data_IF_993508723683
#
_entry.id   IF_993508723683
#
_cell.length_a   1.000
_cell.length_b   1.000
_cell.length_c   1.000
_cell.angle_alpha   90.00
_cell.angle_beta   90.00
_cell.angle_gamma   90.00
#
_symmetry.space_group_name_H-M   'P 1'
#
loop_
_entity.id
_entity.type
_entity.pdbx_description
1 polymer ?
#
# COMPACT_ATOMS: atom_id res chain seq x y z
N UNK A 1 -82.62 -73.06 -2.44
CA UNK A 1 -81.37 -73.18 -2.12
C UNK A 1 -81.01 -72.79 -3.57
N UNK A 2 -80.05 -70.92 -3.11
CA UNK A 2 -79.42 -70.19 -4.34
C UNK A 2 -78.09 -70.15 -4.55
N UNK A 3 -77.09 -70.81 -5.40
CA UNK A 3 -76.02 -70.55 -4.84
C UNK A 3 -75.55 -68.77 -5.83
N UNK A 4 -75.27 -67.94 -4.67
CA UNK A 4 -74.50 -66.70 -5.11
C UNK A 4 -73.26 -67.22 -5.77
N UNK A 5 -73.01 -67.20 -6.80
CA UNK A 5 -71.96 -66.87 -7.61
C UNK A 5 -70.70 -65.46 -7.49
N UNK A 6 -69.94 -65.68 -7.01
CA UNK A 6 -69.14 -64.79 -6.51
C UNK A 6 -67.92 -64.32 -7.74
N UNK A 7 -68.06 -62.86 -8.23
CA UNK A 7 -67.93 -62.67 -9.39
C UNK A 7 -66.08 -62.13 -9.01
N UNK A 8 -64.91 -62.84 -9.35
CA UNK A 8 -63.77 -62.71 -8.99
C UNK A 8 -63.39 -61.34 -10.23
N UNK A 9 -63.13 -59.96 -10.04
CA UNK A 9 -62.63 -59.40 -10.45
C UNK A 9 -61.21 -59.59 -10.43
N UNK A 10 -60.82 -59.55 -11.99
CA UNK A 10 -59.09 -59.86 -12.23
C UNK A 10 -58.63 -58.77 -11.98
N UNK A 11 -58.16 -58.22 -11.21
CA UNK A 11 -57.20 -57.07 -11.20
C UNK A 11 -55.86 -56.86 -12.24
N UNK A 12 -56.39 -55.93 -12.94
CA UNK A 12 -54.87 -56.06 -14.47
C UNK A 12 -53.89 -55.02 -13.63
N UNK A 13 -53.11 -55.64 -13.36
CA UNK A 13 -51.49 -55.12 -12.95
C UNK A 13 -50.54 -54.60 -13.62
N UNK A 14 -50.93 -54.92 -15.08
CA UNK A 14 -50.30 -54.26 -15.89
C UNK A 14 -50.23 -53.08 -16.14
N UNK A 15 -50.75 -52.16 -16.13
CA UNK A 15 -51.41 -51.07 -15.98
C UNK A 15 -49.92 -50.37 -15.20
N UNK A 16 -50.33 -50.69 -13.52
CA UNK A 16 -49.73 -50.82 -12.64
C UNK A 16 -48.21 -50.90 -13.03
N UNK A 17 -47.48 -51.91 -13.21
CA UNK A 17 -46.21 -51.87 -13.66
C UNK A 17 -45.75 -50.60 -15.04
N UNK A 18 -46.53 -50.64 -15.60
CA UNK A 18 -46.24 -49.68 -17.05
C UNK A 18 -46.04 -48.26 -16.20
N UNK A 19 -47.11 -47.77 -14.97
CA UNK A 19 -46.72 -46.57 -14.76
C UNK A 19 -45.71 -46.94 -13.29
N UNK A 20 -45.37 -47.27 -12.89
CA UNK A 20 -44.05 -47.50 -11.91
C UNK A 20 -42.81 -47.96 -12.87
N UNK A 21 -43.18 -48.22 -14.00
CA UNK A 21 -41.58 -48.39 -15.23
C UNK A 21 -41.45 -47.11 -15.55
N UNK A 22 -42.26 -46.08 -15.43
CA UNK A 22 -42.14 -44.96 -16.39
C UNK A 22 -42.16 -44.27 -15.41
N UNK A 23 -42.73 -44.43 -14.18
CA UNK A 23 -42.00 -43.21 -12.83
C UNK A 23 -40.35 -43.58 -12.63
N UNK A 24 -39.96 -44.86 -12.58
CA UNK A 24 -38.95 -45.22 -12.34
C UNK A 24 -37.48 -44.84 -13.40
N UNK A 25 -38.01 -44.44 -15.06
CA UNK A 25 -37.37 -44.23 -15.72
C UNK A 25 -37.11 -42.22 -15.60
N UNK A 26 -38.48 -41.83 -15.22
CA UNK A 26 -38.69 -40.32 -15.01
C UNK A 26 -37.43 -40.39 -13.75
N UNK A 27 -37.35 -40.89 -12.34
CA UNK A 27 -36.51 -40.97 -11.84
C UNK A 27 -35.28 -40.86 -11.88
N UNK A 28 -34.85 -41.95 -12.94
CA UNK A 28 -33.45 -42.00 -13.11
C UNK A 28 -32.97 -41.04 -14.12
N UNK A 29 -33.97 -40.44 -14.85
CA UNK A 29 -33.50 -39.43 -15.65
C UNK A 29 -32.91 -38.10 -14.92
N UNK A 30 -34.20 -37.79 -13.96
CA UNK A 30 -34.17 -36.51 -13.33
C UNK A 30 -32.57 -37.20 -12.28
N UNK A 31 -32.48 -37.80 -11.63
CA UNK A 31 -31.08 -38.32 -10.78
C UNK A 31 -29.87 -38.24 -11.88
N UNK A 32 -30.11 -39.13 -13.06
CA UNK A 32 -28.59 -38.73 -14.10
C UNK A 32 -28.67 -36.85 -14.54
N UNK A 33 -29.74 -36.44 -14.54
CA UNK A 33 -29.45 -34.83 -15.17
C UNK A 33 -28.97 -34.35 -14.12
N UNK A 34 -29.39 -34.56 -12.72
CA UNK A 34 -28.23 -33.92 -11.11
C UNK A 34 -26.85 -34.17 -10.93
N UNK A 35 -26.64 -35.33 -11.95
CA UNK A 35 -25.16 -35.95 -11.98
C UNK A 35 -24.57 -34.55 -12.80
N UNK A 36 -22.99 -34.72 -11.82
CA UNK A 36 -21.86 -33.83 -13.01
C UNK A 36 -21.77 -34.30 -13.95
N UNK A 37 -21.80 -35.58 -14.61
CA UNK A 37 -21.68 -36.20 -16.21
C UNK A 37 -23.32 -35.12 -16.90
N UNK A 38 -24.05 -34.67 -16.55
CA UNK A 38 -24.73 -33.93 -17.32
C UNK A 38 -25.14 -32.59 -16.87
N UNK A 39 -24.00 -32.07 -16.37
CA UNK A 39 -23.63 -31.13 -15.95
C UNK A 39 -23.76 -29.18 -16.56
N UNK A 40 -24.98 -28.59 -16.40
CA UNK A 40 -24.83 -27.27 -17.50
C UNK A 40 -24.25 -26.01 -17.06
N UNK A 41 -23.51 -26.19 -16.23
CA UNK A 41 -22.27 -25.13 -15.92
C UNK A 41 -21.01 -24.96 -17.29
N UNK A 42 -20.64 -23.94 -18.27
CA UNK A 42 -19.72 -23.83 -18.95
C UNK A 42 -18.16 -23.64 -18.21
N UNK A 43 -17.15 -24.24 -18.59
CA UNK A 43 -16.47 -23.75 -18.15
C UNK A 43 -15.64 -22.81 -18.13
N UNK A 44 -15.28 -21.97 -17.04
CA UNK A 44 -14.65 -20.78 -16.25
C UNK A 44 -13.36 -20.34 -16.84
N UNK A 45 -13.12 -19.53 -17.61
CA UNK A 45 -11.84 -18.67 -18.06
C UNK A 45 -11.63 -17.56 -17.53
N UNK A 46 -10.57 -18.10 -16.97
CA UNK A 46 -9.72 -17.08 -15.91
C UNK A 46 -8.72 -16.14 -16.59
N UNK A 47 -8.11 -15.33 -16.73
CA UNK A 47 -6.92 -14.83 -17.68
C UNK A 47 -6.78 -13.80 -16.19
N UNK A 48 -4.98 -13.87 -15.67
CA UNK A 48 -4.42 -13.49 -14.70
C UNK A 48 -3.58 -12.08 -15.34
N UNK A 49 -4.32 -10.62 -14.86
CA UNK A 49 -3.46 -9.41 -15.01
C UNK A 49 -3.62 -8.80 -16.51
N UNK A 50 -4.62 -9.27 -17.14
CA UNK A 50 -5.52 -8.77 -18.49
C UNK A 50 -5.81 -7.08 -18.02
N UNK A 51 -5.13 -6.41 -19.08
CA UNK A 51 -4.96 -5.12 -19.05
C UNK A 51 -5.47 -4.88 -20.52
N UNK A 52 -5.70 -3.75 -21.10
CA UNK A 52 -5.73 -3.65 -22.10
C UNK A 52 -4.15 -3.38 -23.05
N UNK A 53 -3.24 -3.25 -22.75
CA UNK A 53 -2.01 -3.44 -23.19
C UNK A 53 -1.59 -4.65 -22.61
N UNK A 54 -0.60 -4.97 -23.55
CA UNK A 54 -0.05 -6.18 -23.55
C UNK A 54 1.79 -6.44 -23.89
N UNK A 55 2.60 -6.99 -23.36
CA UNK A 55 4.13 -7.05 -23.44
C UNK A 55 4.12 -8.74 -24.32
N UNK A 56 4.40 -8.82 -25.45
CA UNK A 56 4.26 -10.49 -25.60
C UNK A 56 5.47 -10.82 -25.12
N UNK A 57 6.64 -10.18 -24.65
CA UNK A 57 7.82 -10.67 -23.66
C UNK A 57 7.39 -10.94 -22.28
N UNK A 58 5.98 -10.90 -21.73
CA UNK A 58 5.28 -11.26 -20.73
C UNK A 58 4.93 -12.18 -20.60
N UNK A 59 4.93 -13.54 -19.37
CA UNK A 59 3.74 -14.61 -19.12
C UNK A 59 2.47 -13.95 -19.12
N UNK A 60 1.35 -14.13 -19.69
CA UNK A 60 -0.15 -13.79 -19.04
C UNK A 60 -0.84 -15.70 -19.18
N UNK A 61 -1.09 -15.36 -18.04
CA UNK A 61 -1.53 -16.69 -17.57
C UNK A 61 -2.86 -16.71 -18.20
N UNK A 62 -3.23 -18.41 -18.37
CA UNK A 62 -4.62 -18.93 -18.43
C UNK A 62 -5.15 -19.62 -18.02
N UNK A 63 -6.23 -19.93 -16.96
CA UNK A 63 -6.63 -20.99 -15.92
C UNK A 63 -7.84 -20.92 -16.62
N UNK A 64 -8.24 -22.49 -16.84
CA UNK A 64 -9.47 -23.11 -17.17
C UNK A 64 -9.66 -23.62 -16.57
N UNK A 65 -11.08 -23.75 -15.83
CA UNK A 65 -11.80 -24.31 -14.47
C UNK A 65 -12.86 -25.10 -14.98
N UNK A 66 -13.33 -26.19 -14.63
CA UNK A 66 -14.97 -26.74 -14.94
C UNK A 66 -14.65 -28.38 -13.85
N UNK A 67 -15.73 -28.63 -13.36
CA UNK A 67 -16.81 -29.74 -12.56
C UNK A 67 -16.15 -30.99 -13.05
N UNK A 68 -16.90 -30.78 -14.74
CA UNK A 68 -16.78 -31.75 -15.31
C UNK A 68 -15.62 -32.13 -16.32
N UNK A 69 -14.73 -31.63 -16.02
CA UNK A 69 -13.32 -31.22 -16.66
C UNK A 69 -12.95 -31.02 -17.64
N UNK A 70 -11.95 -30.19 -18.08
CA UNK A 70 -11.78 -29.48 -19.44
C UNK A 70 -11.43 -30.75 -20.87
N UNK A 71 -12.53 -30.65 -21.22
CA UNK A 71 -12.40 -31.37 -22.77
C UNK A 71 -11.59 -31.19 -23.86
N UNK A 72 -11.33 -29.71 -24.35
CA UNK A 72 -10.92 -29.10 -25.41
C UNK A 72 -10.98 -27.66 -24.94
N UNK A 73 -9.70 -27.06 -25.77
CA UNK A 73 -9.65 -25.73 -26.04
C UNK A 73 -9.62 -24.97 -26.92
N UNK A 74 -9.13 -23.98 -27.97
CA UNK A 74 -9.11 -23.00 -28.81
C UNK A 74 -8.57 -21.83 -28.72
N UNK A 75 -7.49 -21.41 -29.06
CA UNK A 75 -7.03 -19.91 -29.05
C UNK A 75 -6.79 -19.14 -30.50
N UNK A 76 -7.74 -18.59 -30.91
CA UNK A 76 -7.29 -17.44 -31.87
C UNK A 76 -7.21 -16.13 -31.24
N UNK A 77 -6.34 -15.76 -32.37
CA UNK A 77 -5.49 -14.19 -32.24
C UNK A 77 -5.90 -13.87 -33.67
N UNK A 78 -6.24 -12.84 -33.79
CA UNK A 78 -6.72 -11.74 -34.86
C UNK A 78 -6.64 -10.44 -35.15
N UNK A 79 -5.39 -9.63 -36.16
CA UNK A 79 -5.34 -8.52 -36.12
C UNK A 79 -6.18 -7.73 -36.29
N UNK A 80 -6.12 -6.29 -35.75
CA UNK A 80 -7.47 -5.10 -36.67
C UNK A 80 -7.89 -5.21 -37.84
N UNK A 81 -6.93 -5.82 -38.74
CA UNK A 81 -7.35 -5.88 -40.23
C UNK A 81 -7.77 -6.92 -40.29
N UNK A 82 -8.26 -8.29 -39.81
CA UNK A 82 -9.20 -9.12 -39.65
C UNK A 82 -7.87 -10.84 -40.15
N UNK A 83 -6.28 -10.45 -40.13
CA UNK A 83 -5.24 -11.29 -40.46
C UNK A 83 -5.64 -12.14 -39.19
N UNK A 84 -5.49 -13.62 -39.51
CA UNK A 84 -5.62 -14.34 -38.16
C UNK A 84 -4.06 -14.88 -38.44
N UNK A 85 -3.33 -14.69 -36.88
CA UNK A 85 -1.91 -14.45 -36.44
C UNK A 85 -1.38 -15.81 -35.37
N UNK A 86 -2.91 -16.35 -35.07
CA UNK A 86 -2.45 -17.18 -34.38
C UNK A 86 -3.88 -18.31 -34.50
N UNK A 87 -3.60 -19.48 -34.83
CA UNK A 87 -4.95 -20.81 -34.57
C UNK A 87 -4.40 -21.91 -33.77
N UNK A 88 -4.78 -22.31 -32.31
CA UNK A 88 -4.48 -23.26 -31.65
C UNK A 88 -5.95 -23.97 -31.49
N UNK A 89 -5.61 -25.15 -31.75
CA UNK A 89 -6.78 -26.02 -31.44
C UNK A 89 -6.31 -27.60 -30.63
N UNK A 90 -6.52 -27.97 -29.45
CA UNK A 90 -6.19 -28.74 -28.72
C UNK A 90 -7.33 -29.48 -27.81
N UNK A 91 -7.54 -31.09 -27.63
CA UNK A 91 -7.81 -32.13 -27.21
C UNK A 91 -7.22 -32.10 -25.97
N UNK A 92 -7.90 -32.47 -24.48
CA UNK A 92 -7.19 -33.12 -23.50
C UNK A 92 -7.97 -34.28 -23.29
N UNK A 93 -6.88 -34.89 -23.33
CA UNK A 93 -7.19 -36.54 -22.54
C UNK A 93 -7.08 -36.64 -21.29
N UNK A 94 -6.72 -36.03 -20.72
CA UNK A 94 -6.15 -36.53 -18.92
C UNK A 94 -7.30 -35.58 -18.66
N UNK A 95 -8.41 -34.96 -18.55
CA UNK A 95 -9.40 -34.76 -17.82
C UNK A 95 -9.36 -33.88 -16.93
N UNK A 96 -8.25 -32.56 -16.74
CA UNK A 96 -8.08 -32.18 -15.78
C UNK A 96 -9.25 -31.13 -15.60
N UNK A 97 -9.65 -31.01 -14.01
CA UNK A 97 -10.58 -29.94 -13.91
C UNK A 97 -10.15 -28.70 -13.65
N UNK A 98 -8.87 -28.41 -13.75
CA UNK A 98 -8.41 -27.07 -14.09
C UNK A 98 -7.22 -27.07 -14.82
N UNK A 99 -6.91 -26.71 -15.60
CA UNK A 99 -5.81 -26.23 -16.76
C UNK A 99 -4.86 -25.44 -16.85
N UNK A 100 -3.88 -25.27 -16.76
CA UNK A 100 -3.01 -23.77 -16.88
C UNK A 100 -2.39 -23.58 -17.50
N UNK A 101 -2.30 -22.73 -18.46
CA UNK A 101 -2.01 -22.19 -19.83
C UNK A 101 -1.26 -20.87 -20.09
N UNK A 102 -0.19 -20.35 -21.02
CA UNK A 102 -0.03 -18.89 -21.22
C UNK A 102 -0.62 -18.57 -22.26
N UNK A 103 -0.93 -17.67 -22.28
CA UNK A 103 -1.11 -17.03 -23.85
C UNK A 103 -0.42 -17.23 -24.48
N UNK A 104 -0.37 -18.06 -25.87
CA UNK A 104 0.28 -18.17 -26.67
C UNK A 104 0.97 -16.83 -27.59
N UNK A 105 2.08 -16.27 -27.72
CA UNK A 105 2.22 -15.25 -28.32
C UNK A 105 2.94 -15.78 -30.02
N UNK A 106 1.71 -15.05 -30.56
CA UNK A 106 2.36 -14.77 -32.23
C UNK A 106 3.61 -15.28 -32.52
N UNK A 107 4.12 -16.17 -33.87
CA UNK A 107 5.32 -16.13 -34.59
C UNK A 107 5.95 -15.01 -34.79
N UNK A 108 5.01 -14.43 -35.46
CA UNK A 108 5.51 -12.72 -36.31
C UNK A 108 5.56 -11.88 -34.87
N UNK A 109 6.35 -11.27 -35.47
CA UNK A 109 6.97 -9.87 -34.55
C UNK A 109 5.97 -8.80 -35.02
N UNK A 110 4.83 -8.15 -33.64
CA UNK A 110 3.73 -7.66 -33.78
C UNK A 110 4.18 -5.95 -33.25
N UNK A 111 4.21 -4.75 -34.38
CA UNK A 111 4.31 -3.94 -34.23
C UNK A 111 4.16 -2.98 -33.19
N UNK A 112 4.81 -2.08 -31.98
CA UNK A 112 4.07 -1.18 -31.01
C UNK A 112 2.87 -0.37 -31.65
N UNK A 113 1.55 -0.41 -30.28
CA UNK A 113 0.18 0.26 -30.93
C UNK A 113 -0.21 -0.75 -31.13
N UNK A 114 0.13 -1.80 -32.32
CA UNK A 114 -0.63 -2.73 -32.79
C UNK A 114 -1.74 -3.52 -32.16
N UNK A 115 -3.24 -3.47 -32.31
CA UNK A 115 -4.12 -4.25 -31.44
C UNK A 115 -4.23 -5.32 -32.10
N UNK A 116 -4.37 -6.40 -31.20
CA UNK A 116 -4.65 -7.70 -31.53
C UNK A 116 -5.94 -8.31 -30.90
N UNK A 117 -6.89 -8.81 -31.33
CA UNK A 117 -7.77 -9.91 -30.71
C UNK A 117 -7.61 -11.32 -30.30
N UNK A 118 -7.62 -11.70 -29.14
CA UNK A 118 -7.91 -13.25 -28.59
C UNK A 118 -8.99 -13.60 -28.42
N UNK A 119 -9.83 -14.99 -29.07
CA UNK A 119 -10.63 -15.28 -28.88
C UNK A 119 -10.40 -17.07 -27.98
N UNK A 120 -10.72 -16.87 -26.50
CA UNK A 120 -10.50 -18.17 -25.94
C UNK A 120 -11.56 -19.13 -26.02
N UNK A 121 -12.16 -20.11 -26.53
CA UNK A 121 -12.37 -20.80 -26.46
C UNK A 121 -12.63 -22.31 -25.36
N UNK A 122 -13.71 -23.07 -24.41
CA UNK A 122 -12.82 -23.99 -23.45
C UNK A 122 -14.43 -24.37 -23.44
N UNK A 123 -14.11 -26.13 -23.46
CA UNK A 123 -15.31 -26.99 -23.51
C UNK A 123 -15.30 -28.14 -22.88
N UNK A 124 -15.89 -28.19 -21.74
CA UNK A 124 -15.99 -29.41 -20.68
C UNK A 124 -16.32 -30.92 -21.21
N UNK A 125 -16.09 -32.15 -20.13
CA UNK A 125 -16.42 -32.93 -20.96
C UNK A 125 -18.14 -33.34 -20.48
N UNK A 126 -18.75 -32.72 -19.88
CA UNK A 126 -20.41 -32.90 -19.97
C UNK A 126 -20.73 -33.72 -20.87
N UNK A 127 -22.01 -34.56 -20.48
CA UNK A 127 -23.01 -35.16 -21.32
C UNK A 127 -24.28 -34.04 -21.93
N UNK A 128 -23.67 -32.67 -21.51
CA UNK A 128 -24.94 -31.91 -22.05
C UNK A 128 -24.90 -31.75 -23.69
N UNK A 129 -25.84 -30.80 -24.04
CA UNK A 129 -25.85 -30.91 -25.35
C UNK A 129 -25.68 -32.13 -26.41
N UNK A 130 -25.94 -32.66 -26.17
CA UNK A 130 -25.82 -34.41 -26.78
C UNK A 130 -25.08 -34.87 -27.30
N UNK A 131 -23.87 -34.22 -25.82
CA UNK A 131 -22.82 -35.36 -25.30
C UNK A 131 -21.52 -34.16 -25.79
N UNK A 132 -21.88 -33.15 -26.49
CA UNK A 132 -21.15 -31.79 -27.08
C UNK A 132 -20.03 -31.10 -25.68
N UNK A 133 -20.81 -31.32 -24.56
CA UNK A 133 -20.10 -30.37 -23.75
C UNK A 133 -20.69 -29.11 -23.46
N UNK A 134 -20.13 -28.56 -22.87
CA UNK A 134 -20.90 -26.88 -22.76
C UNK A 134 -19.83 -25.90 -23.05
N UNK A 135 -19.69 -25.14 -23.71
CA UNK A 135 -18.64 -24.20 -24.18
C UNK A 135 -18.40 -22.71 -23.53
N UNK A 136 -17.67 -22.22 -23.24
CA UNK A 136 -17.62 -20.90 -23.10
C UNK A 136 -16.56 -20.24 -24.29
N UNK A 137 -16.96 -19.14 -24.74
CA UNK A 137 -15.84 -18.09 -25.14
C UNK A 137 -16.20 -16.54 -24.57
N UNK A 138 -14.11 -16.17 -24.34
CA UNK A 138 -13.54 -15.36 -23.87
C UNK A 138 -12.74 -14.33 -25.07
N UNK A 139 -13.31 -13.41 -24.87
CA UNK A 139 -12.51 -12.28 -26.15
C UNK A 139 -11.71 -11.41 -25.28
N UNK A 140 -10.28 -11.35 -25.31
CA UNK A 140 -9.35 -10.25 -24.85
C UNK A 140 -8.72 -9.49 -26.17
N UNK A 141 -9.06 -7.78 -25.98
CA UNK A 141 -8.50 -7.10 -26.91
C UNK A 141 -7.44 -6.50 -26.38
N UNK A 142 -6.26 -6.49 -26.87
CA UNK A 142 -4.71 -5.86 -26.60
C UNK A 142 -4.61 -4.65 -27.40
N UNK A 143 -3.80 -3.77 -26.92
CA UNK A 143 -2.83 -2.83 -27.77
C UNK A 143 -1.21 -3.51 -27.15
N UNK A 144 -0.52 -3.53 -28.00
CA UNK A 144 0.51 -4.14 -28.13
C UNK A 144 1.38 -2.92 -27.87
N UNK A 145 1.94 -2.98 -26.25
CA UNK A 145 3.11 -2.21 -26.32
C UNK A 145 4.58 -3.09 -24.87
N UNK A 146 5.09 -2.71 -25.66
CA UNK A 146 6.87 -3.18 -25.65
C UNK A 146 7.89 -2.30 -24.89
N UNK A 147 7.27 -0.94 -24.71
CA UNK A 147 7.97 0.38 -24.52
C UNK A 147 7.78 0.59 -22.84
N UNK A 148 9.17 0.51 -22.08
CA UNK A 148 9.09 1.24 -20.55
C UNK A 148 8.62 2.36 -20.22
N UNK A 149 8.20 3.17 -19.44
CA UNK A 149 8.23 4.42 -18.90
C UNK A 149 9.74 5.52 -19.05
N UNK A 150 9.18 6.27 -19.68
CA UNK A 150 10.59 7.32 -19.19
C UNK A 150 10.49 8.50 -18.37
N UNK A 151 11.70 7.75 -17.97
CA UNK A 151 12.25 9.26 -16.72
C UNK A 151 13.69 9.97 -16.98
N UNK A 152 13.57 11.11 -16.57
CA UNK A 152 14.16 12.03 -16.89
C UNK A 152 14.43 13.11 -14.68
N UNK A 153 15.85 12.47 -14.21
CA UNK A 153 15.44 13.72 -13.12
C UNK A 153 15.77 15.22 -13.52
N UNK A 154 14.82 16.39 -13.41
CA UNK A 154 14.47 17.47 -13.76
C UNK A 154 15.99 18.38 -12.80
N UNK A 155 15.11 18.12 -11.48
CA UNK A 155 16.06 18.45 -10.09
C UNK A 155 16.20 17.50 -9.06
N UNK A 156 17.05 17.37 -8.03
CA UNK A 156 16.86 16.85 -6.75
C UNK A 156 17.88 17.70 -5.66
N UNK A 157 17.61 17.37 -4.68
CA UNK A 157 18.56 18.00 -3.26
C UNK A 157 19.66 17.16 -3.76
N UNK A 158 21.11 17.98 -3.73
CA UNK A 158 22.64 17.30 -3.57
C UNK A 158 22.35 16.29 -3.33
N UNK A 159 22.16 16.24 -1.86
CA UNK A 159 22.85 15.38 -0.71
C UNK A 159 21.24 14.74 0.27
N UNK A 160 21.94 14.13 1.05
CA UNK A 160 20.53 13.02 2.21
C UNK A 160 21.56 13.01 3.40
N UNK A 161 21.34 13.33 4.65
CA UNK A 161 21.71 12.72 5.48
C UNK A 161 21.16 11.44 6.10
N UNK A 162 21.94 10.85 6.69
CA UNK A 162 21.14 9.63 7.30
C UNK A 162 20.17 10.07 8.41
N UNK A 163 19.09 9.73 8.33
CA UNK A 163 17.59 10.48 9.40
C UNK A 163 17.01 10.97 8.69
N UNK A 164 17.53 11.82 7.41
CA UNK A 164 16.93 13.06 6.72
C UNK A 164 16.21 12.90 5.43
N UNK A 165 16.20 14.02 4.60
CA UNK A 165 15.31 14.08 4.36
C UNK A 165 15.52 14.46 2.43
N UNK A 166 15.09 14.17 1.10
CA UNK A 166 15.34 14.75 0.09
C UNK A 166 14.38 14.85 -0.79
N UNK A 167 14.21 16.25 -1.59
CA UNK A 167 13.53 16.70 -2.43
C UNK A 167 13.87 16.53 -3.73
N UNK A 168 13.21 15.40 -4.96
CA UNK A 168 13.24 14.59 -6.19
C UNK A 168 12.19 15.54 -7.10
N UNK A 169 12.45 16.35 -8.12
CA UNK A 169 11.51 16.76 -9.47
C UNK A 169 12.41 16.14 -10.25
N UNK A 170 11.36 15.44 -11.10
CA UNK A 170 11.45 14.64 -12.48
C UNK A 170 10.23 14.40 -13.47
N UNK A 171 10.79 14.11 -14.10
CA UNK A 171 9.41 13.68 -15.08
C UNK A 171 9.41 12.45 -15.68
N UNK A 172 8.43 11.68 -16.09
CA UNK A 172 7.93 10.40 -16.19
C UNK A 172 6.72 10.28 -17.47
N UNK A 173 6.92 9.48 -18.32
CA UNK A 173 6.38 10.13 -19.66
C UNK A 173 5.78 8.83 -20.18
N UNK A 174 4.56 8.83 -20.21
CA UNK A 174 4.14 6.85 -20.53
C UNK A 174 2.47 7.33 -20.02
N UNK A 175 1.86 6.65 -21.48
CA UNK A 175 0.76 7.24 -21.72
C UNK A 175 -0.65 6.39 -21.01
N UNK A 176 -0.28 5.10 -20.39
CA UNK A 176 -0.83 3.69 -20.54
C UNK A 176 -0.02 3.51 -18.36
N UNK A 177 0.40 4.69 -17.47
CA UNK A 177 1.22 4.72 -16.72
C UNK A 177 0.23 3.90 -15.30
N UNK A 178 0.97 3.33 -14.87
CA UNK A 178 -0.15 2.16 -13.76
C UNK A 178 0.55 2.15 -12.24
N UNK A 179 1.46 2.39 -12.30
CA UNK A 179 2.43 2.58 -10.89
C UNK A 179 3.05 3.75 -10.81
N UNK A 180 3.41 4.99 -10.49
CA UNK A 180 4.50 5.41 -10.20
C UNK A 180 4.64 5.94 -8.57
N UNK A 181 6.60 5.68 -8.51
CA UNK A 181 6.59 5.58 -7.01
C UNK A 181 8.19 6.15 -6.83
N UNK A 182 8.88 6.30 -5.84
CA UNK A 182 10.45 6.84 -5.28
C UNK A 182 10.53 5.86 -4.15
N UNK A 183 11.19 4.82 -4.52
CA UNK A 183 11.53 4.36 -3.21
C UNK A 183 12.83 4.70 -2.37
N UNK A 184 13.38 4.11 -1.52
CA UNK A 184 14.60 4.67 -0.84
C UNK A 184 14.71 3.40 -0.71
N UNK A 185 14.63 2.55 -1.08
CA UNK A 185 14.89 0.97 -1.06
C UNK A 185 14.42 -0.35 -0.23
N UNK A 186 13.58 0.41 0.99
CA UNK A 186 12.48 0.02 1.83
C UNK A 186 11.27 0.35 1.50
N UNK A 187 11.11 1.82 1.83
CA UNK A 187 10.36 2.24 1.92
C UNK A 187 9.70 2.63 0.03
N UNK A 188 8.23 3.31 0.30
CA UNK A 188 7.38 3.88 -1.03
C UNK A 188 7.56 5.19 -1.08
N UNK A 189 7.71 6.14 -1.88
CA UNK A 189 6.79 7.30 -1.29
C UNK A 189 6.41 7.49 -2.61
N UNK A 190 5.04 8.43 -2.45
CA UNK A 190 4.18 8.77 -3.81
C UNK A 190 4.25 10.03 -4.31
N UNK A 191 4.75 10.31 -5.56
CA UNK A 191 4.65 11.47 -6.03
C UNK A 191 4.08 12.12 -6.12
N UNK A 192 4.00 13.86 -6.25
CA UNK A 192 2.61 14.57 -6.64
C UNK A 192 2.85 15.17 -7.62
N UNK A 193 1.95 15.41 -8.78
CA UNK A 193 2.10 16.03 -10.35
C UNK A 193 2.47 17.53 -9.82
N UNK A 194 3.45 17.99 -10.56
CA UNK A 194 4.07 19.26 -10.53
C UNK A 194 3.91 20.27 -11.86
N UNK A 195 3.22 21.37 -11.95
CA UNK A 195 3.24 22.03 -12.80
C UNK A 195 2.28 21.69 -14.00
N UNK A 196 2.78 20.66 -14.26
CA UNK A 196 2.29 20.20 -16.01
C UNK A 196 2.27 18.49 -15.98
N UNK A 197 1.36 17.99 -16.93
CA UNK A 197 1.32 16.78 -17.18
C UNK A 197 2.41 16.41 -17.32
N UNK A 198 2.94 15.21 -16.87
CA UNK A 198 4.42 14.12 -16.54
C UNK A 198 5.09 14.60 -15.71
N UNK A 199 4.99 16.13 -15.11
CA UNK A 199 6.29 16.31 -13.80
C UNK A 199 5.65 16.06 -12.49
N UNK A 200 6.68 15.75 -11.69
CA UNK A 200 6.13 14.91 -10.85
C UNK A 200 7.26 15.67 -9.47
N UNK A 201 6.99 15.80 -8.43
CA UNK A 201 7.64 16.45 -7.36
C UNK A 201 7.37 15.58 -6.16
N UNK A 202 8.37 14.52 -5.51
CA UNK A 202 8.64 13.94 -4.48
C UNK A 202 9.16 13.88 -3.12
N UNK A 203 9.28 14.51 -2.08
CA UNK A 203 10.39 13.76 -0.91
C UNK A 203 10.03 12.81 -0.67
N UNK A 204 11.40 12.11 -0.27
CA UNK A 204 12.06 10.60 0.12
C UNK A 204 12.94 11.15 1.59
N UNK A 205 12.75 10.14 2.31
CA UNK A 205 12.78 10.08 4.07
C UNK A 205 14.20 9.14 3.90
N UNK A 206 15.11 9.11 4.82
CA UNK A 206 16.08 8.28 5.06
C UNK A 206 15.89 7.83 6.46
N UNK A 207 15.17 7.01 7.10
CA UNK A 207 14.53 6.78 8.40
C UNK A 207 15.81 6.29 9.25
N UNK A 208 16.03 6.59 10.43
CA UNK A 208 17.26 6.02 11.32
C UNK A 208 17.20 5.07 11.43
N UNK A 209 16.25 3.96 11.41
CA UNK A 209 15.84 2.49 11.52
C UNK A 209 16.60 1.81 10.49
N UNK A 210 16.70 2.36 9.01
CA UNK A 210 17.39 1.49 7.97
C UNK A 210 18.41 2.23 7.44
N UNK A 211 19.52 1.72 7.91
CA UNK A 211 21.05 1.54 7.50
C UNK A 211 21.21 2.43 6.22
N UNK A 212 20.24 1.17 5.25
CA UNK A 212 21.12 1.71 3.63
C UNK A 212 19.70 2.69 2.98
N UNK A 213 20.10 3.41 2.24
CA UNK A 213 19.31 3.94 1.36
C UNK A 213 19.73 3.92 -0.03
N UNK A 214 18.62 4.02 -1.05
CA UNK A 214 19.20 3.88 -2.60
C UNK A 214 18.02 4.47 -3.11
N UNK A 215 17.90 5.39 -3.54
CA UNK A 215 16.86 5.90 -4.58
C UNK A 215 16.32 5.69 -5.43
N UNK A 216 15.06 4.92 -5.82
CA UNK A 216 14.91 4.86 -7.34
C UNK A 216 13.77 5.29 -7.53
N UNK A 217 13.23 5.66 -8.52
CA UNK A 217 12.03 6.02 -9.67
C UNK A 217 11.60 5.34 -10.11
N UNK A 218 10.62 4.56 -10.22
CA UNK A 218 9.86 2.85 -10.29
C UNK A 218 8.65 3.39 -11.03
N UNK A 219 9.03 3.35 -12.29
CA UNK A 219 7.43 3.41 -13.19
C UNK A 219 7.09 2.05 -13.74
N UNK A 220 5.76 1.57 -13.96
CA UNK A 220 5.29 0.93 -14.45
C UNK A 220 3.94 1.09 -15.08
N UNK A 221 3.98 0.54 -16.51
CA UNK A 221 2.49 0.75 -17.45
C UNK A 221 2.14 -0.33 -16.81
N UNK A 222 0.66 -0.33 -17.63
CA UNK A 222 -0.02 -1.43 -18.07
C UNK A 222 0.11 -2.31 -18.66
N UNK A 223 0.81 -2.51 -19.71
CA UNK A 223 1.91 -4.38 -19.98
C UNK A 223 2.26 -4.95 -19.62
N UNK A 224 2.90 -4.02 -18.08
CA UNK A 224 4.02 -4.24 -17.08
C UNK A 224 5.03 -4.01 -17.55
N UNK A 225 5.69 -3.20 -18.49
CA UNK A 225 6.90 -2.50 -18.98
C UNK A 225 7.40 -1.44 -17.45
N UNK A 226 8.63 -2.11 -17.06
CA UNK A 226 8.98 -1.00 -15.84
C UNK A 226 10.31 -0.89 -16.49
N UNK A 227 10.18 0.81 -15.83
CA UNK A 227 11.81 1.24 -15.45
C UNK A 227 12.00 1.80 -14.00
N UNK A 228 13.02 1.57 -13.79
CA UNK A 228 13.63 1.74 -12.34
C UNK A 228 15.15 2.44 -13.06
N UNK A 229 14.77 3.60 -12.38
CA UNK A 229 16.03 4.83 -12.29
C UNK A 229 16.49 5.41 -10.79
N UNK A 230 17.95 5.37 -10.60
CA UNK A 230 18.32 5.07 -9.49
C UNK A 230 18.93 7.18 -9.65
N UNK A 231 18.52 7.67 -8.51
CA UNK A 231 18.35 9.40 -8.52
C UNK A 231 20.04 8.96 -7.79
N UNK A 232 20.40 10.18 -8.33
CA UNK A 232 22.05 10.37 -7.97
C UNK A 232 21.66 11.66 -6.88
N UNK A 233 22.18 11.33 -5.38
CA UNK A 233 22.17 11.54 -4.45
C UNK A 233 23.42 11.56 -3.48
N UNK A 234 24.12 12.29 -2.90
CA UNK A 234 25.18 12.23 -2.23
C UNK A 234 24.56 11.58 -0.80
N UNK A 235 25.29 10.45 0.00
CA UNK A 235 24.63 10.12 1.11
C UNK A 235 26.14 10.83 2.26
N UNK A 236 24.97 11.58 2.98
CA UNK A 236 26.23 11.67 4.24
C UNK A 236 25.54 10.85 5.72
N UNK A 237 26.72 10.27 5.31
CA UNK A 237 27.04 9.00 6.98
C UNK A 237 26.61 10.28 8.15
N UNK A 238 25.77 10.02 8.95
CA UNK A 238 25.91 11.31 10.43
C UNK A 238 25.50 10.04 11.78
N UNK A 239 26.25 10.00 12.46
CA UNK A 239 26.35 9.53 14.12
C UNK A 239 25.02 9.97 14.72
N UNK A 240 24.04 9.13 15.32
CA UNK A 240 23.23 9.55 16.17
C UNK A 240 24.02 9.18 18.01
N UNK A 241 23.68 9.50 19.06
CA UNK A 241 23.68 8.79 20.20
C UNK A 241 22.78 7.60 20.57
N UNK A 242 24.21 7.05 21.16
CA UNK A 242 24.06 5.49 21.67
C UNK A 242 23.25 5.51 23.09
N UNK A 243 22.08 5.73 23.60
CA UNK A 243 22.42 5.41 24.80
C UNK A 243 22.00 4.19 25.63
N UNK A 244 22.86 4.20 26.92
CA UNK A 244 22.66 3.02 27.52
C UNK A 244 21.91 3.55 29.19
N UNK A 245 20.49 3.13 29.16
CA UNK A 245 19.49 3.33 30.17
C UNK A 245 19.60 2.54 31.15
N UNK A 246 20.30 2.68 32.65
CA UNK A 246 19.82 1.38 33.31
C UNK A 246 19.44 1.59 34.31
N UNK A 247 18.30 1.27 34.37
CA UNK A 247 17.05 1.19 35.39
C UNK A 247 17.70 0.43 36.89
N UNK A 248 16.67 1.02 37.52
CA UNK A 248 16.51 0.73 38.85
C UNK A 248 15.10 0.59 39.19
N UNK A 249 14.60 0.02 40.31
CA UNK A 249 12.72 -0.06 40.47
C UNK A 249 12.47 1.11 40.45
N UNK A 250 12.65 2.42 41.10
CA UNK A 250 11.95 3.68 41.53
C UNK A 250 12.00 4.28 40.03
N UNK A 251 12.50 3.71 38.45
CA UNK A 251 12.24 4.09 37.15
C UNK A 251 10.40 3.40 36.69
N UNK A 252 10.45 2.41 37.18
CA UNK A 252 9.01 2.01 36.70
C UNK A 252 7.61 2.35 37.49
N UNK A 253 7.69 3.35 38.39
CA UNK A 253 6.17 3.91 38.80
C UNK A 253 5.37 5.24 37.38
N UNK A 254 6.15 5.12 36.16
CA UNK A 254 5.54 6.29 35.46
C UNK A 254 5.07 4.46 34.34
N UNK A 255 6.03 3.26 33.62
CA UNK A 255 5.67 2.50 33.52
C UNK A 255 4.41 1.97 33.73
N UNK A 256 4.09 1.79 35.53
CA UNK A 256 2.77 1.03 36.14
C UNK A 256 1.81 1.66 35.95
N UNK A 257 1.59 3.23 35.90
CA UNK A 257 0.87 4.42 35.77
C UNK A 257 0.55 4.11 34.31
N UNK A 258 0.98 4.29 33.14
CA UNK A 258 0.62 3.95 31.65
C UNK A 258 0.13 2.39 31.38
N UNK A 259 0.27 1.45 32.15
CA UNK A 259 0.01 -0.09 32.31
C UNK A 259 -1.49 0.18 32.13
N UNK A 260 -1.30 0.48 33.64
CA UNK A 260 -2.50 1.10 34.53
C UNK A 260 -3.91 1.51 33.81
N UNK A 261 -3.29 2.88 33.36
CA UNK A 261 -4.44 3.16 32.21
C UNK A 261 -4.64 2.83 30.66
N UNK A 262 -3.57 2.26 30.15
CA UNK A 262 -3.47 1.60 28.97
C UNK A 262 -3.86 0.07 28.36
N UNK A 263 -3.73 -0.22 29.77
CA UNK A 263 -3.91 -1.87 29.61
C UNK A 263 -4.17 -2.84 31.18
N UNK A 264 -5.28 -2.03 31.25
CA UNK A 264 -5.32 -2.37 32.86
C UNK A 264 -6.02 -4.25 33.23
N UNK A 265 -6.67 -4.72 32.40
CA UNK A 265 -6.65 -6.27 32.53
C UNK A 265 -5.43 -7.17 32.34
N UNK A 266 -4.10 -6.29 31.92
CA UNK A 266 -2.88 -7.31 31.37
C UNK A 266 -2.26 -7.23 32.57
N UNK A 267 -1.72 -8.84 32.72
CA UNK A 267 -1.30 -9.32 33.64
C UNK A 267 0.48 -9.43 33.39
N UNK A 268 1.25 -9.14 34.16
CA UNK A 268 2.62 -9.28 32.98
C UNK A 268 3.28 -9.86 34.67
N UNK A 269 4.28 -11.06 34.41
CA UNK A 269 5.08 -11.80 34.91
C UNK A 269 6.48 -10.67 35.57
N UNK A 270 6.90 -10.07 35.12
CA UNK A 270 7.79 -9.27 35.64
C UNK A 270 7.72 -7.57 35.18
N UNK A 271 8.33 -7.16 36.25
CA UNK A 271 9.01 -5.23 35.77
C UNK A 271 9.45 -5.39 34.16
N UNK A 272 10.34 -5.91 34.25
CA UNK A 272 10.72 -5.96 32.51
C UNK A 272 9.68 -6.35 31.63
N UNK A 273 9.15 -7.30 31.28
CA UNK A 273 8.39 -7.45 30.70
C UNK A 273 6.85 -6.54 30.66
N UNK A 274 6.87 -5.89 31.59
CA UNK A 274 5.68 -5.01 31.59
C UNK A 274 6.45 -3.61 30.46
N UNK A 275 8.07 -3.20 31.35
CA UNK A 275 8.34 -2.07 30.56
C UNK A 275 8.68 -2.35 29.21
N UNK A 276 8.73 -3.45 28.46
CA UNK A 276 9.16 -3.92 27.67
C UNK A 276 7.57 -4.20 26.75
N UNK A 277 6.90 -4.01 27.22
CA UNK A 277 5.40 -4.27 26.57
C UNK A 277 4.97 -2.85 26.38
N UNK A 278 5.26 -1.71 27.54
CA UNK A 278 5.20 -0.15 27.17
C UNK A 278 5.78 0.35 26.14
N UNK A 279 7.52 0.01 26.29
CA UNK A 279 8.41 0.70 25.37
C UNK A 279 8.32 0.21 23.95
N UNK A 280 7.64 -1.07 23.72
CA UNK A 280 7.92 -1.59 22.37
C UNK A 280 6.95 -1.82 21.40
N UNK A 281 5.41 -2.49 22.16
CA UNK A 281 4.11 -2.39 21.89
C UNK A 281 3.32 -1.48 21.57
N UNK A 282 3.31 -0.79 22.56
CA UNK A 282 2.33 0.76 22.63
C UNK A 282 3.15 1.82 22.12
N UNK A 283 4.60 1.70 22.18
CA UNK A 283 5.12 2.64 20.97
C UNK A 283 5.09 2.02 19.57
N UNK A 284 4.97 1.13 19.11
CA UNK A 284 4.75 0.58 17.65
C UNK A 284 3.07 0.91 17.46
N UNK A 285 2.52 0.91 18.44
CA UNK A 285 0.80 1.08 18.19
C UNK A 285 0.77 2.72 17.77
N UNK A 286 1.23 3.66 18.89
CA UNK A 286 1.40 4.98 18.44
C UNK A 286 1.91 5.23 17.08
N UNK A 287 3.26 4.79 17.27
CA UNK A 287 4.13 5.18 15.70
C UNK A 287 3.11 4.98 14.28
N UNK A 288 2.37 3.50 14.58
CA UNK A 288 1.58 3.53 13.44
C UNK A 288 0.77 4.25 13.39
N UNK A 289 0.16 4.70 14.32
CA UNK A 289 -1.16 5.76 14.30
C UNK A 289 -0.70 7.06 13.48
N UNK A 290 0.33 7.75 14.20
CA UNK A 290 0.72 8.70 13.30
C UNK A 290 1.53 8.31 11.96
N UNK A 291 2.08 7.27 12.13
CA UNK A 291 2.08 7.07 10.69
C UNK A 291 1.09 6.89 9.57
N UNK A 292 -0.02 6.62 10.03
CA UNK A 292 -1.60 6.27 8.88
C UNK A 292 -2.12 7.49 9.05
N UNK A 293 -2.36 8.35 10.19
CA UNK A 293 -2.43 10.17 9.76
C UNK A 293 -1.62 11.28 8.84
N UNK A 294 -0.18 10.30 9.01
CA UNK A 294 0.91 11.68 7.93
C UNK A 294 1.12 10.87 6.60
N UNK A 295 0.41 9.66 6.46
CA UNK A 295 0.84 9.23 4.71
C UNK A 295 -0.72 9.06 4.51
N UNK A 296 -1.57 9.39 4.92
CA UNK A 296 -2.73 9.61 3.85
C UNK A 296 -3.14 10.74 3.69
N UNK A 297 -2.99 11.33 2.74
CA UNK A 297 -3.13 12.77 1.98
C UNK A 297 -3.62 12.35 0.37
N UNK A 298 -4.09 13.72 0.08
CA UNK A 298 -5.00 13.64 -1.35
C UNK A 298 -3.28 13.84 -2.06
N UNK A 299 -3.47 13.66 -3.31
CA UNK A 299 -2.80 13.65 -4.28
C UNK A 299 -2.55 15.11 -4.75
N UNK A 300 -3.04 16.36 -5.26
CA UNK A 300 -3.26 17.15 -5.43
C UNK A 300 -2.41 17.61 -6.59
N UNK A 301 -2.64 18.07 -7.97
CA UNK A 301 -1.19 18.83 -8.29
C UNK A 301 -1.17 20.04 -7.73
N UNK A 302 0.49 19.94 -7.51
CA UNK A 302 1.23 21.39 -7.36
C UNK A 302 1.59 22.03 -8.31
N UNK A 303 1.09 23.68 -8.38
CA UNK A 303 0.65 24.35 -9.58
C UNK A 303 1.81 25.26 -8.99
N UNK A 304 2.26 25.47 -7.87
CA UNK A 304 3.46 26.75 -7.67
C UNK A 304 4.45 26.04 -6.38
N UNK A 305 5.60 26.60 -6.38
CA UNK A 305 6.81 25.74 -5.59
C UNK A 305 5.94 26.28 -4.16
N UNK A 306 5.90 24.85 -3.47
CA UNK A 306 5.66 25.17 -1.53
C UNK A 306 7.09 25.50 -1.31
N UNK A 307 6.51 26.34 -0.44
CA UNK A 307 7.29 27.53 0.73
C UNK A 307 7.56 26.60 1.99
N UNK A 308 8.55 26.61 2.42
CA UNK A 308 8.51 26.44 3.95
C UNK A 308 9.21 26.77 4.69
N UNK A 309 8.61 27.67 5.68
CA UNK A 309 9.80 28.28 7.02
C UNK A 309 10.43 27.57 7.50
N UNK A 310 11.35 27.32 8.25
CA UNK A 310 11.86 26.70 9.42
C UNK A 310 10.86 26.62 10.81
N UNK A 311 10.92 25.32 10.92
CA UNK A 311 10.35 24.84 12.34
C UNK A 311 10.89 25.50 13.32
N UNK A 312 9.96 26.10 14.03
CA UNK A 312 10.11 26.62 15.69
C UNK A 312 8.95 26.80 16.38
N UNK A 313 8.39 25.23 16.82
CA UNK A 313 7.23 25.52 17.53
C UNK A 313 7.03 26.23 18.90
N UNK A 314 8.29 25.67 20.00
CA UNK A 314 8.55 26.49 20.93
C UNK A 314 9.46 27.25 21.30
N UNK A 315 9.27 28.92 21.55
CA UNK A 315 10.08 29.87 22.04
C UNK A 315 10.55 29.73 23.37
N UNK A 316 12.11 29.79 22.86
CA UNK A 316 12.93 29.98 23.89
C UNK A 316 13.62 28.33 24.70
N UNK A 317 13.42 27.80 24.10
CA UNK A 317 12.91 26.14 24.82
C UNK A 317 14.56 25.60 24.33
N UNK A 318 15.02 25.36 25.91
CA UNK A 318 16.19 23.96 25.50
C UNK A 318 16.01 23.07 25.21
N UNK A 319 16.97 22.16 24.17
CA UNK A 319 16.57 21.09 23.79
C UNK A 319 17.19 19.85 25.07
N UNK A 320 16.18 19.03 25.36
CA UNK A 320 16.47 17.87 26.24
C UNK A 320 16.64 16.59 26.04
N UNK A 321 16.25 15.86 24.64
CA UNK A 321 16.29 15.04 24.57
C UNK A 321 16.34 15.03 22.29
N UNK A 322 17.61 14.77 22.16
CA UNK A 322 17.94 14.58 20.55
C UNK A 322 17.14 13.55 19.72
N UNK A 323 17.09 13.61 18.45
CA UNK A 323 16.38 12.65 17.42
C UNK A 323 17.53 12.43 17.19
N UNK A 324 16.82 10.30 16.88
CA UNK A 324 17.62 9.34 16.33
C UNK A 324 18.54 8.76 17.42
N UNK A 325 18.25 9.02 18.61
CA UNK A 325 19.00 8.79 20.21
C UNK A 325 18.73 7.12 19.95
N UNK A 326 19.48 6.16 19.87
CA UNK A 326 19.47 4.96 20.35
C UNK A 326 19.85 4.44 21.11
N UNK A 327 18.35 3.66 22.02
CA UNK A 327 18.55 3.80 23.58
C UNK A 327 18.02 2.43 23.87
N UNK A 328 19.34 1.82 24.69
CA UNK A 328 19.17 0.41 25.41
C UNK A 328 18.95 0.56 26.85
N UNK A 329 17.88 0.26 27.11
CA UNK A 329 17.58 -0.22 28.50
C UNK A 329 17.84 -1.44 29.52
N UNK A 330 18.58 -1.58 30.34
CA UNK A 330 19.45 -2.57 30.97
C UNK A 330 18.59 -2.32 32.87
N UNK A 331 18.20 -3.58 33.06
CA UNK A 331 17.70 -4.05 34.19
C UNK A 331 18.13 -4.79 34.84
N UNK A 332 18.90 -4.85 36.41
CA UNK A 332 19.67 -6.13 36.90
C UNK A 332 20.72 -6.43 35.53
N UNK A 333 21.32 -5.78 35.23
CA UNK A 333 22.39 -5.76 33.64
C UNK A 333 21.98 -6.55 32.90
N UNK A 334 20.53 -6.97 32.79
CA UNK A 334 19.94 -7.69 31.20
C UNK A 334 19.58 -6.24 30.22
N UNK A 335 20.06 -6.45 28.86
CA UNK A 335 19.31 -5.51 28.39
C UNK A 335 17.48 -5.94 28.19
N UNK A 336 16.43 -5.50 28.39
CA UNK A 336 15.01 -5.69 28.84
C UNK A 336 14.23 -5.05 27.38
N UNK A 337 15.10 -4.02 27.00
CA UNK A 337 13.89 -2.91 25.78
C UNK A 337 15.17 -2.47 24.95
N UNK A 338 14.46 -2.27 24.15
CA UNK A 338 15.41 -1.06 23.11
C UNK A 338 14.63 -0.17 21.85
N UNK A 339 14.79 1.55 21.81
CA UNK A 339 14.29 2.46 21.27
C UNK A 339 14.96 3.29 20.10
N UNK A 340 14.27 3.86 19.34
CA UNK A 340 14.60 5.17 18.80
C UNK A 340 13.78 6.38 19.30
N UNK A 341 14.55 7.39 19.90
CA UNK A 341 13.79 8.94 20.38
C UNK A 341 13.38 9.73 18.59
N UNK A 342 12.49 9.27 18.33
CA UNK A 342 12.13 10.03 16.69
C UNK A 342 11.34 11.28 16.85
N UNK A 343 12.07 12.25 17.47
CA UNK A 343 11.87 13.48 17.59
C UNK A 343 12.65 14.61 18.96
N UNK A 344 12.28 15.86 18.59
CA UNK A 344 13.07 16.55 19.58
C UNK A 344 12.76 16.71 20.82
N UNK A 345 12.70 16.77 21.83
CA UNK A 345 12.46 17.01 23.12
C UNK A 345 12.74 18.52 23.43
N UNK A 346 11.88 19.46 23.91
CA UNK A 346 11.78 20.74 24.02
C UNK A 346 11.06 21.26 25.03
N UNK A 347 12.38 21.75 26.18
CA UNK A 347 11.50 22.25 27.37
C UNK A 347 11.65 23.31 27.85
N UNK A 348 10.56 24.39 28.03
CA UNK A 348 10.84 26.00 28.38
C UNK A 348 9.83 26.04 29.49
N UNK A 349 8.78 26.89 30.05
CA UNK A 349 8.18 26.77 30.69
C UNK A 349 7.13 26.00 30.78
N UNK A 350 5.81 25.76 31.76
CA UNK A 350 5.29 25.20 31.97
C UNK A 350 4.32 25.43 31.26
N UNK A 351 3.50 24.06 30.35
CA UNK A 351 2.12 24.64 29.67
C UNK A 351 2.35 26.19 28.85
N UNK A 352 3.65 26.24 28.12
CA UNK A 352 4.39 26.92 27.22
C UNK A 352 3.29 26.64 25.68
N UNK A 353 3.22 27.73 25.45
CA UNK A 353 1.97 27.87 24.06
C UNK A 353 2.65 27.34 22.83
N UNK A 354 2.35 26.50 22.56
CA UNK A 354 3.21 25.71 21.02
C UNK A 354 2.34 26.28 19.69
N UNK A 355 3.49 26.86 19.01
CA UNK A 355 3.12 27.70 17.42
C UNK A 355 3.27 26.69 16.60
N UNK A 356 2.27 26.89 15.47
CA UNK A 356 2.66 26.38 13.83
C UNK A 356 3.49 27.02 13.15
N UNK A 357 4.98 26.12 12.93
CA UNK A 357 5.92 27.07 12.28
C UNK A 357 5.69 27.31 10.91
N UNK A 358 4.79 26.75 10.03
CA UNK A 358 3.86 26.84 8.60
C UNK A 358 2.92 26.75 9.12
N UNK A 359 1.85 26.40 7.97
CA UNK A 359 0.63 26.41 7.72
C UNK A 359 0.29 25.07 7.27
N UNK A 360 -0.95 24.66 7.64
CA UNK A 360 -1.37 23.20 7.48
C UNK A 360 -3.33 22.62 8.05
N UNK A 361 -2.68 21.43 7.61
CA UNK A 361 -4.13 21.07 8.87
C UNK A 361 -4.29 20.01 8.99
N UNK A 362 -5.05 20.02 10.66
CA UNK A 362 -4.56 18.73 11.53
C UNK A 362 -5.41 17.93 11.02
N UNK A 363 -4.75 16.74 10.84
CA UNK A 363 -4.37 15.39 10.35
C UNK A 363 -4.85 14.06 11.65
N UNK A 364 -4.11 14.83 13.00
CA UNK A 364 -4.38 13.52 14.03
C UNK A 364 -4.87 15.27 15.41
N UNK A 365 -5.30 14.28 15.79
CA UNK A 365 -5.78 15.06 17.47
C UNK A 365 -6.05 13.82 18.30
N UNK A 366 -5.40 13.24 19.40
CA UNK A 366 -5.89 12.13 19.62
C UNK A 366 -4.77 11.67 20.72
N UNK A 367 -5.45 11.25 22.11
CA UNK A 367 -4.51 10.97 22.99
C UNK A 367 -3.87 9.44 22.89
N UNK A 368 -2.67 9.17 22.66
CA UNK A 368 -1.65 8.20 22.20
C UNK A 368 -0.96 7.25 23.58
N UNK A 369 -0.64 6.47 23.87
CA UNK A 369 -0.07 5.63 24.84
C UNK A 369 1.28 6.72 25.25
N UNK A 370 1.97 6.45 24.87
CA UNK A 370 3.14 7.02 25.28
C UNK A 370 3.74 8.33 25.09
N UNK A 371 3.19 8.69 23.44
CA UNK A 371 3.21 9.83 23.03
C UNK A 371 2.32 11.10 23.82
N UNK A 372 1.26 10.70 24.38
CA UNK A 372 0.27 11.38 25.20
C UNK A 372 -0.56 11.92 24.13
N UNK A 373 -1.23 13.00 24.27
CA UNK A 373 -1.69 13.77 23.91
C UNK A 373 -0.69 14.38 22.92
N UNK A 374 -1.38 14.13 21.50
CA UNK A 374 -0.91 14.31 20.18
C UNK A 374 -1.69 14.64 19.39
N UNK A 375 -0.87 16.12 18.74
CA UNK A 375 -1.39 16.72 17.06
C UNK A 375 -0.87 16.24 15.86
N UNK A 376 -1.11 16.24 15.23
CA UNK A 376 -0.08 15.78 13.74
C UNK A 376 -1.11 16.87 12.80
N UNK A 377 0.26 18.03 12.09
CA UNK A 377 -0.13 19.11 11.00
C UNK A 377 0.41 18.65 9.95
N UNK A 378 -0.34 18.60 9.36
CA UNK A 378 -0.06 18.38 7.40
C UNK A 378 0.65 19.55 6.60
N UNK A 379 0.91 19.89 6.32
CA UNK A 379 2.01 20.93 5.43
C UNK A 379 1.92 20.25 3.98
N UNK A 380 1.76 19.64 3.28
CA UNK A 380 1.40 19.71 1.92
C UNK A 380 2.82 19.29 1.24
N UNK A 381 3.16 18.30 0.86
CA UNK A 381 3.87 17.37 -0.11
C UNK A 381 4.27 16.28 0.75
N UNK A 382 3.69 15.60 1.44
CA UNK A 382 3.89 14.57 2.59
C UNK A 382 4.59 15.03 3.33
N UNK A 383 4.58 16.74 4.00
CA UNK A 383 5.28 16.91 4.95
C UNK A 383 4.36 16.88 6.25
N UNK A 384 4.46 16.47 7.56
CA UNK A 384 3.59 16.98 8.58
C UNK A 384 4.93 17.03 9.65
N UNK A 385 4.10 18.02 10.54
CA UNK A 385 4.82 18.05 12.05
C UNK A 385 4.33 17.67 13.10
N UNK A 386 4.43 17.09 13.99
CA UNK A 386 4.16 16.47 14.85
C UNK A 386 4.29 16.86 16.33
N UNK A 387 3.42 17.13 17.14
CA UNK A 387 3.54 17.95 18.35
C UNK A 387 3.08 16.82 19.60
N UNK A 388 4.09 16.84 20.59
CA UNK A 388 3.85 15.34 21.87
C UNK A 388 3.48 16.02 22.74
N UNK A 389 2.86 14.86 24.18
CA UNK A 389 3.19 15.47 25.43
C UNK A 389 2.57 16.86 26.01
N UNK A 390 1.18 16.90 25.11
CA UNK A 390 0.45 18.23 25.28
C UNK A 390 -0.33 18.27 26.39
N UNK A 391 -0.54 19.08 27.05
CA UNK A 391 -1.31 19.53 28.37
C UNK A 391 -2.85 19.51 27.56
N UNK A 392 -3.09 21.06 26.81
CA UNK A 392 -4.12 21.20 26.18
C UNK A 392 -4.31 21.89 25.15
N UNK A 393 -5.04 20.97 24.26
CA UNK A 393 -5.44 21.26 22.34
C UNK A 393 -5.94 22.75 22.78
N UNK A 394 -5.56 23.45 21.67
CA UNK A 394 -6.34 24.71 21.08
C UNK A 394 -7.24 24.44 19.68
N UNK A 395 -7.18 23.82 19.02
CA UNK A 395 -7.48 23.32 17.50
C UNK A 395 -7.97 21.99 18.11
N UNK A 396 -9.03 21.57 16.79
CA UNK A 396 -9.46 20.47 16.84
C UNK A 396 -8.74 19.70 15.25
N UNK A 397 -9.26 18.36 15.17
CA UNK A 397 -9.41 17.79 14.19
C UNK A 397 -10.05 18.38 12.90
N UNK A 398 -8.95 18.53 11.57
CA UNK A 398 -9.66 18.92 10.48
C UNK A 398 -9.21 20.00 10.44
N UNK A 399 -9.11 21.31 11.75
CA UNK A 399 -9.13 22.66 11.92
C UNK A 399 -7.73 23.28 10.54
N UNK A 400 -7.97 24.00 9.66
CA UNK A 400 -7.11 25.03 8.79
C UNK A 400 -6.41 25.99 9.42
N UNK A 401 -4.56 25.91 9.68
CA UNK A 401 -3.98 26.31 10.66
C UNK A 401 -3.23 27.55 9.59
N UNK A 402 -2.76 28.65 10.13
CA UNK A 402 -2.08 29.27 9.39
C UNK A 402 -1.01 29.82 10.39
N UNK A 403 0.84 29.90 10.04
CA UNK A 403 1.35 30.39 10.56
C UNK A 403 1.35 31.16 11.47
N UNK A 404 2.03 30.37 12.84
CA UNK A 404 2.36 31.55 13.82
C UNK A 404 1.15 31.54 14.82
N UNK A 405 -0.19 30.84 14.56
CA UNK A 405 -1.39 30.23 15.67
C UNK A 405 -1.12 29.24 16.90
N UNK A 406 -1.31 29.42 17.87
CA UNK A 406 -0.88 28.78 19.34
C UNK A 406 -2.11 27.16 18.60
N UNK A 407 -1.73 26.59 18.60
CA UNK A 407 -2.38 24.88 18.70
C UNK A 407 -2.70 24.16 19.91
N UNK A 408 -1.67 24.20 20.62
CA UNK A 408 -1.59 23.61 21.58
C UNK A 408 -0.81 24.57 23.30
N UNK A 409 -0.79 23.45 24.33
CA UNK A 409 0.22 24.06 25.67
C UNK A 409 0.94 22.74 25.26
N UNK A 410 2.73 23.49 25.83
CA UNK A 410 3.09 22.01 27.03
C UNK A 410 2.77 21.54 27.54
N UNK A 411 3.40 20.29 28.22
CA UNK A 411 2.76 19.45 29.16
C UNK A 411 3.41 18.06 29.69
N UNK A 412 3.42 16.72 30.05
CA UNK A 412 3.74 15.54 30.69
C UNK A 412 2.91 14.53 30.37
N UNK A 413 1.97 14.74 29.67
CA UNK A 413 0.95 13.68 29.16
C UNK A 413 1.74 11.96 28.44
N UNK A 414 0.91 11.06 28.64
CA UNK A 414 2.13 10.11 28.42
C UNK A 414 3.22 9.40 29.07
N UNK A 415 4.65 9.23 28.18
CA UNK A 415 5.57 8.94 29.27
C UNK A 415 6.71 10.06 29.11
N UNK A 416 6.25 11.08 29.61
CA UNK A 416 6.69 12.13 30.57
C UNK A 416 7.40 12.51 31.41
N UNK A 417 8.89 12.98 31.95
CA UNK A 417 9.00 12.84 33.29
C UNK A 417 9.05 14.77 33.64
N UNK A 418 8.40 15.58 32.62
CA UNK A 418 8.23 17.50 33.76
C UNK A 418 7.35 17.84 31.83
N UNK A 419 7.25 18.65 32.07
CA UNK A 419 7.11 19.55 31.03
C UNK A 419 7.88 19.82 30.15
N UNK A 420 7.63 19.04 28.71
CA UNK A 420 8.05 19.48 27.71
C UNK A 420 7.27 19.18 26.43
N UNK A 421 7.48 19.90 25.21
CA UNK A 421 6.96 19.56 23.57
C UNK A 421 7.93 18.01 23.03
N UNK A 422 7.46 17.06 22.76
CA UNK A 422 7.98 16.33 21.68
C UNK A 422 7.74 16.46 20.20
N UNK A 423 8.62 16.85 19.51
CA UNK A 423 8.73 17.45 18.05
C UNK A 423 8.97 16.48 17.06
N UNK A 424 8.17 16.36 16.16
CA UNK A 424 8.38 15.29 15.14
C UNK A 424 8.44 15.94 14.03
N UNK A 425 9.23 15.56 12.70
CA UNK A 425 8.92 16.05 11.32
C UNK A 425 8.78 14.86 10.69
N UNK A 426 7.65 14.55 10.04
CA UNK A 426 7.75 13.53 9.16
C UNK A 426 7.29 13.68 7.40
N UNK A 427 7.70 13.12 7.13
CA UNK A 427 7.99 12.74 5.66
C UNK A 427 7.17 11.81 4.71
N UNK A 428 6.12 11.46 4.40
CA UNK A 428 5.02 10.67 4.30
C UNK A 428 5.13 9.55 4.77
N UNK A 429 4.94 9.76 6.67
CA UNK A 429 4.96 9.24 7.76
C UNK A 429 5.88 8.38 8.13
N UNK A 430 7.24 9.07 7.55
CA UNK A 430 8.39 8.76 7.92
C UNK A 430 9.04 9.37 8.73
N UNK A 431 9.47 9.57 10.26
CA UNK A 431 10.16 10.60 11.53
C UNK A 431 11.47 10.80 10.00
N UNK A 432 11.63 12.26 10.36
CA UNK A 432 13.05 12.20 9.77
C UNK A 432 13.60 13.75 10.70
N UNK A 433 15.14 14.00 10.31
CA UNK A 433 16.03 15.05 10.44
C UNK A 433 15.53 16.03 11.03
N UNK A 434 14.88 16.37 12.18
CA UNK A 434 14.11 17.55 12.43
C UNK A 434 15.80 18.88 12.28
N UNK A 435 16.99 18.86 12.74
CA UNK A 435 17.53 19.89 12.80
C UNK A 435 18.13 20.49 10.96
N UNK A 436 17.31 19.69 10.47
CA UNK A 436 17.49 19.89 8.98
C UNK A 436 16.19 20.94 8.88
N UNK A 437 15.07 20.62 9.08
CA UNK A 437 13.74 21.17 8.74
C UNK A 437 13.80 22.50 9.53
N UNK A 438 14.57 23.15 11.10
CA UNK A 438 14.68 23.92 11.68
C UNK A 438 15.70 24.80 11.31
N UNK A 439 16.59 24.51 9.99
CA UNK A 439 17.63 25.36 9.38
C UNK A 439 17.34 25.94 8.51
N UNK A 440 16.86 27.33 8.37
CA UNK A 440 16.67 28.10 7.00
C UNK A 440 17.80 27.72 6.15
N UNK A 441 18.36 27.68 6.18
CA UNK A 441 19.60 27.85 5.28
C UNK A 441 19.62 26.30 4.20
N UNK A 442 19.30 25.44 5.14
CA UNK A 442 19.19 23.97 4.70
C UNK A 442 17.95 23.69 3.82
N UNK A 443 16.60 24.20 4.32
CA UNK A 443 15.71 24.55 3.77
C UNK A 443 16.22 25.05 2.34
N UNK A 444 16.19 26.21 2.22
CA UNK A 444 16.41 27.32 1.37
C UNK A 444 17.25 26.47 -0.29
N UNK A 445 18.91 25.54 0.67
CA UNK A 445 19.24 25.04 -0.64
C UNK A 445 19.00 23.35 -0.67
N UNK A 446 18.25 22.72 -0.19
CA UNK A 446 17.52 21.29 -0.55
C UNK A 446 16.63 20.94 -0.61
N UNK A 447 15.21 22.04 -0.70
CA UNK A 447 13.30 22.34 -0.88
C UNK A 447 13.77 23.56 -1.59
N UNK A 448 13.63 24.68 -1.58
CA UNK A 448 13.57 26.39 -1.91
C UNK A 448 14.30 26.06 -3.81
N UNK A 449 15.64 26.03 -3.33
CA UNK A 449 16.43 25.80 -4.15
C UNK A 449 15.95 24.86 -5.90
N UNK A 450 15.87 24.09 -5.16
CA UNK A 450 15.41 22.52 -6.07
C UNK A 450 14.16 22.97 -6.90
N UNK A 451 12.95 23.15 -6.09
CA UNK A 451 11.52 23.86 -6.69
C UNK A 451 11.55 25.09 -7.73
N UNK A 452 13.02 25.78 -7.36
CA UNK A 452 13.26 27.15 -8.40
C UNK A 452 13.77 26.63 -9.49
N UNK A 453 15.07 25.60 -9.27
CA UNK A 453 15.50 25.19 -10.63
C UNK A 453 14.90 24.22 -11.17
N UNK A 454 13.91 23.27 -10.72
CA UNK A 454 13.13 22.62 -11.48
C UNK A 454 11.94 23.11 -12.01
N UNK A 455 11.14 24.45 -11.64
CA UNK A 455 10.52 25.25 -12.37
C UNK A 455 11.07 25.95 -13.35
N UNK A 456 11.93 26.74 -13.20
CA UNK A 456 12.58 26.98 -14.26
C UNK A 456 12.85 26.26 -15.63
N UNK A 457 13.57 25.19 -15.53
CA UNK A 457 13.92 24.00 -16.86
C UNK A 457 12.39 23.51 -16.93
N UNK A 458 11.01 23.44 -16.50
CA UNK A 458 9.56 23.12 -16.63
C UNK A 458 9.20 23.77 -17.55
N UNK A 459 9.58 25.25 -16.93
CA UNK A 459 8.55 26.47 -17.79
C UNK A 459 9.80 26.85 -19.62
N UNK A 460 10.94 26.82 -19.33
CA UNK A 460 12.12 26.99 -20.61
C UNK A 460 11.57 26.11 -21.42
N UNK A 461 11.02 24.66 -21.59
CA UNK A 461 11.09 23.36 -22.01
C UNK A 461 9.67 23.93 -22.83
N UNK A 462 9.29 24.99 -23.39
CA UNK A 462 8.09 25.62 -24.00
C UNK A 462 8.54 26.92 -24.55
N UNK A 463 9.75 26.63 -25.54
CA UNK A 463 10.42 27.60 -26.24
C UNK A 463 10.85 26.36 -27.53
#
# INVERSE_FOLDING_TARGET
MARIRGYRRKTNYKGFFVVLFLVAIGALVYFASQSEIFEKKSPEIIIENAGNFWNPKTQTQIILKDSSAIKSYSILATLENGEKVLDIQEVVLDKPKELKLFLPVPQRKLPEGAKISYEISATDWSNSNFFSGNTTLKRLDFTIDTQAPKIEVIASSFSISYGGSALIIFKATEDNLKKLVVSNGVDEFVPFPYLKKDYYATLVAWPVKNKSFTPLIIAQDGANNQTRYQVAIVKKLKGYRDSTIRLQDKNFGKVDELAQMLVPDMKFESQSEKFRYINESIREKDEKAIFDASSHFEVNMITRPIIFERFYPLRGAQVVGSFGDSRHYYYKDKNISNSYHLGLDMASVANAPIIASNPGKIVLEQKLGIYGNTIVLYHGLGVSSLYSHISNFKKALGDDIREGEVIAESGSTGWAFGDHLHFGILVQGQFVRLAEWMDGKWIKNNITSVFQKGEKIILRNQK
#
